data_IF_986889632302
#
_entry.id   IF_986889632302
#
_cell.length_a   1.000
_cell.length_b   1.000
_cell.length_c   1.000
_cell.angle_alpha   90.00
_cell.angle_beta   90.00
_cell.angle_gamma   90.00
#
_symmetry.space_group_name_H-M   'P 1'
#
loop_
_entity.id
_entity.type
_entity.pdbx_description
1 polymer ?
#
# COMPACT_ATOMS: atom_id res chain seq x y z
N UNK A 1 45.14 19.07 50.44
CA UNK A 1 44.42 17.98 49.31
C UNK A 1 43.17 18.27 49.40
N UNK A 2 43.29 19.18 48.04
CA UNK A 2 41.89 19.53 47.27
C UNK A 2 41.44 18.67 46.47
N UNK A 3 40.31 17.84 46.43
CA UNK A 3 39.53 16.93 45.43
C UNK A 3 38.61 17.58 44.81
N UNK A 4 38.87 18.02 43.46
CA UNK A 4 38.14 18.57 42.41
C UNK A 4 37.45 17.81 42.32
N UNK A 5 35.63 18.22 41.71
CA UNK A 5 34.62 17.75 41.26
C UNK A 5 34.95 17.11 39.90
N UNK A 6 34.73 15.91 39.50
CA UNK A 6 34.52 15.45 37.89
C UNK A 6 33.20 16.17 37.52
N UNK A 7 33.43 16.95 36.64
CA UNK A 7 32.63 16.85 35.28
C UNK A 7 31.51 15.83 34.85
N UNK A 8 30.05 15.98 35.32
CA UNK A 8 29.36 14.66 34.72
C UNK A 8 29.17 15.05 33.26
N UNK A 9 29.65 13.70 32.50
CA UNK A 9 29.10 13.93 31.49
C UNK A 9 27.29 13.71 31.00
N UNK A 10 27.36 15.18 30.78
CA UNK A 10 25.65 15.08 30.06
C UNK A 10 25.68 14.44 28.90
N UNK A 11 25.83 12.35 28.60
CA UNK A 11 25.33 12.30 27.54
C UNK A 11 23.66 12.44 27.46
N UNK A 12 23.55 13.36 26.49
CA UNK A 12 22.51 13.92 25.64
C UNK A 12 21.96 12.31 24.85
N UNK A 13 20.95 11.71 25.67
CA UNK A 13 20.02 10.78 25.07
C UNK A 13 19.65 10.75 23.46
N UNK A 14 20.66 10.61 22.57
CA UNK A 14 19.37 10.80 21.66
C UNK A 14 18.62 10.14 21.06
N UNK A 15 17.80 10.51 20.80
CA UNK A 15 15.91 9.36 20.71
C UNK A 15 16.53 8.80 19.40
N UNK A 16 16.54 8.01 19.36
CA UNK A 16 17.10 6.71 18.43
C UNK A 16 15.66 6.75 18.03
N UNK A 17 15.17 7.57 16.80
CA UNK A 17 13.77 7.14 16.18
C UNK A 17 13.45 5.56 15.64
N UNK A 18 13.15 5.15 16.57
CA UNK A 18 12.39 3.83 16.35
C UNK A 18 11.25 3.61 15.29
N UNK A 19 11.90 3.80 14.10
CA UNK A 19 11.34 4.11 13.33
C UNK A 19 11.32 4.04 11.46
N UNK A 20 12.18 3.02 11.29
CA UNK A 20 12.66 2.50 9.78
C UNK A 20 11.61 1.58 9.63
N UNK A 21 9.64 2.21 9.54
CA UNK A 21 8.99 2.02 8.52
C UNK A 21 9.66 1.66 7.08
N UNK A 22 10.13 0.68 6.81
CA UNK A 22 9.89 0.21 5.12
C UNK A 22 9.26 0.83 4.43
N UNK A 23 8.29 1.68 4.70
CA UNK A 23 7.28 2.35 4.04
C UNK A 23 8.01 2.96 2.46
N UNK A 24 7.70 2.73 1.57
CA UNK A 24 7.55 3.20 0.20
C UNK A 24 7.39 4.94 0.80
N UNK A 25 8.75 5.09 0.51
CA UNK A 25 9.11 6.74 0.43
C UNK A 25 8.00 6.64 -1.16
N UNK A 26 6.40 7.17 -1.17
CA UNK A 26 5.87 7.79 -1.77
C UNK A 26 5.12 8.93 -1.24
N UNK A 27 5.74 9.41 -0.02
CA UNK A 27 6.03 10.67 0.32
C UNK A 27 6.41 11.40 -0.65
N UNK A 28 6.43 12.45 -0.70
CA UNK A 28 6.54 13.68 -1.50
C UNK A 28 8.05 13.21 -1.92
N UNK A 29 8.08 13.88 -3.40
CA UNK A 29 9.41 13.72 -4.27
C UNK A 29 10.28 14.64 -3.97
N UNK A 30 11.24 15.05 -4.56
CA UNK A 30 12.11 16.54 -4.29
C UNK A 30 11.52 17.34 -4.72
N UNK A 31 10.17 17.68 -5.24
CA UNK A 31 9.49 18.38 -6.12
C UNK A 31 8.59 18.77 -4.77
N UNK A 32 7.97 18.01 -3.81
CA UNK A 32 7.12 18.26 -3.18
C UNK A 32 5.98 17.44 -3.63
N UNK A 33 5.52 16.82 -4.39
CA UNK A 33 4.24 16.13 -5.29
C UNK A 33 3.89 14.82 -4.05
N UNK A 34 3.14 14.40 -4.26
CA UNK A 34 2.72 12.82 -4.03
C UNK A 34 2.25 11.48 -4.95
N UNK A 35 3.16 11.34 -5.15
CA UNK A 35 3.04 10.01 -6.07
C UNK A 35 2.21 8.71 -5.96
N UNK A 36 1.05 8.70 -6.25
CA UNK A 36 -0.16 7.24 -5.47
C UNK A 36 -1.02 7.17 -6.41
N UNK A 37 -1.31 7.69 -7.41
CA UNK A 37 -2.19 7.42 -8.86
C UNK A 37 -1.37 6.72 -9.88
N UNK A 38 -2.08 5.00 -9.83
CA UNK A 38 -1.66 3.91 -10.90
C UNK A 38 -1.87 5.08 -12.06
N UNK A 39 -0.78 4.30 -13.31
CA UNK A 39 -0.52 5.29 -14.72
C UNK A 39 -2.18 4.83 -14.98
N UNK A 40 -2.72 5.79 -15.98
CA UNK A 40 -4.12 5.37 -16.15
C UNK A 40 -4.25 4.56 -17.31
N UNK A 41 -2.64 4.17 -18.68
CA UNK A 41 -2.63 3.38 -19.15
C UNK A 41 -2.33 1.39 -18.63
N UNK A 42 -1.75 0.95 -17.80
CA UNK A 42 -1.88 0.28 -16.78
C UNK A 42 -3.32 -0.30 -15.56
N UNK A 43 -3.98 0.87 -15.65
CA UNK A 43 -5.33 0.98 -14.85
C UNK A 43 -6.08 0.40 -16.19
N UNK A 44 -6.26 0.85 -17.22
CA UNK A 44 -7.03 0.72 -18.46
C UNK A 44 -6.52 -0.97 -18.77
N UNK A 45 -5.49 -1.37 -19.17
CA UNK A 45 -4.72 -2.67 -19.32
C UNK A 45 -5.52 -3.99 -17.92
N UNK A 46 -5.56 -3.47 -16.53
CA UNK A 46 -6.41 -4.25 -15.86
C UNK A 46 -7.72 -4.38 -15.59
N UNK A 47 -8.22 -3.08 -16.16
CA UNK A 47 -9.11 -3.03 -16.13
C UNK A 47 -10.15 -3.70 -17.46
N UNK A 48 -9.54 -3.89 -18.79
CA UNK A 48 -9.65 -4.28 -19.69
C UNK A 48 -10.07 -5.72 -19.05
N UNK A 49 -8.94 -6.68 -18.84
CA UNK A 49 -8.89 -7.72 -18.20
C UNK A 49 -10.48 -8.31 -17.80
N UNK A 50 -10.04 -7.24 -16.32
CA UNK A 50 -10.48 -8.12 -15.33
C UNK A 50 -12.63 -7.39 -15.26
N UNK A 51 -12.20 -6.27 -15.49
CA UNK A 51 -13.13 -5.44 -15.73
C UNK A 51 -14.03 -4.86 -14.27
N UNK A 52 -13.25 -3.96 -13.29
CA UNK A 52 -13.71 -3.56 -11.86
C UNK A 52 -14.83 -2.57 -11.97
N UNK A 53 -14.81 -3.10 -10.96
CA UNK A 53 -16.77 -2.47 -10.78
C UNK A 53 -16.24 -1.64 -9.04
N UNK A 54 -15.32 -2.05 -8.67
CA UNK A 54 -15.11 -1.32 -7.26
C UNK A 54 -13.51 -1.39 -6.80
N UNK A 55 -13.65 0.04 -6.82
CA UNK A 55 -11.95 0.54 -5.61
C UNK A 55 -11.93 0.91 -4.31
N UNK A 56 -11.51 -0.04 -3.35
CA UNK A 56 -11.83 0.30 -1.79
C UNK A 56 -11.01 1.33 -1.30
N UNK A 57 -10.00 1.65 -2.44
CA UNK A 57 -8.64 2.54 -1.75
C UNK A 57 -8.82 3.80 -2.84
N UNK A 58 -10.10 4.57 -3.81
CA UNK A 58 -10.11 5.75 -4.16
C UNK A 58 -9.80 6.96 -3.60
N UNK A 59 -9.13 7.57 -5.07
CA UNK A 59 -8.77 8.98 -4.58
C UNK A 59 -9.67 9.75 -5.33
N UNK A 60 -10.19 10.83 -4.94
CA UNK A 60 -10.42 11.32 -3.92
C UNK A 60 -11.48 10.43 -2.19
N UNK A 61 -10.28 10.57 -1.53
CA UNK A 61 -11.25 9.38 -0.65
C UNK A 61 -12.32 10.11 0.15
N UNK A 62 -13.85 9.39 -0.28
CA UNK A 62 -14.51 10.24 0.19
C UNK A 62 -15.14 10.21 1.82
N UNK A 63 -15.84 11.40 2.17
CA UNK A 63 -15.83 11.31 3.86
C UNK A 63 -16.25 10.16 4.09
N UNK A 64 -16.00 9.99 5.46
CA UNK A 64 -16.55 8.55 6.31
C UNK A 64 -16.48 7.38 5.32
N UNK A 65 -15.72 7.14 4.13
CA UNK A 65 -15.58 5.88 3.51
C UNK A 65 -14.25 5.79 4.08
N UNK A 66 -14.08 4.01 4.66
CA UNK A 66 -13.77 3.12 4.85
C UNK A 66 -13.11 1.28 4.18
N UNK A 67 -12.15 1.64 3.04
CA UNK A 67 -12.23 0.60 2.58
C UNK A 67 -12.31 -0.94 3.07
N UNK A 68 -11.54 -0.67 4.36
CA UNK A 68 -11.15 -2.10 5.12
C UNK A 68 -12.76 -2.22 5.68
N UNK A 69 -13.55 -1.70 5.58
CA UNK A 69 -15.00 -2.13 6.58
C UNK A 69 -16.01 -2.05 5.41
N UNK A 70 -16.08 -1.44 4.37
CA UNK A 70 -16.98 -1.69 2.97
C UNK A 70 -17.08 -2.99 2.76
N UNK A 71 -18.12 -3.29 2.25
CA UNK A 71 -18.47 -4.21 1.20
C UNK A 71 -17.91 -3.75 0.07
N UNK A 72 -17.34 -5.23 -0.97
CA UNK A 72 -16.30 -5.22 -1.88
C UNK A 72 -17.43 -5.21 -3.11
N UNK A 73 -16.78 -5.07 -4.37
CA UNK A 73 -17.76 -5.11 -5.51
C UNK A 73 -17.37 -6.50 -5.67
N UNK A 74 -17.65 -6.65 -7.15
CA UNK A 74 -17.09 -8.32 -8.04
C UNK A 74 -16.20 -8.53 -8.58
N UNK A 75 -15.81 -7.76 -8.66
CA UNK A 75 -14.33 -7.14 -9.61
C UNK A 75 -13.39 -6.08 -8.56
N UNK A 76 -12.49 -6.38 -7.80
CA UNK A 76 -12.43 -4.94 -7.32
C UNK A 76 -10.82 -4.87 -7.65
N UNK A 77 -10.41 -3.43 -7.83
CA UNK A 77 -9.09 -2.90 -7.84
C UNK A 77 -8.70 -2.27 -6.87
N UNK A 78 -7.69 -3.11 -6.29
CA UNK A 78 -6.72 -2.66 -4.84
C UNK A 78 -5.67 -1.95 -5.09
N UNK A 79 -5.37 -0.66 -5.43
CA UNK A 79 -4.00 -0.41 -4.18
C UNK A 79 -4.14 0.59 -3.34
N UNK A 80 -3.37 -0.42 -2.24
CA UNK A 80 -3.56 0.15 -0.90
C UNK A 80 -2.32 1.64 -0.53
N UNK A 81 -3.19 2.44 0.36
CA UNK A 81 -2.11 3.38 0.77
C UNK A 81 -0.94 2.91 0.91
N UNK A 82 0.59 3.82 0.60
CA UNK A 82 1.65 3.36 1.19
C UNK A 82 1.93 3.34 2.44
N UNK A 83 1.93 3.12 3.56
CA UNK A 83 2.17 3.33 4.75
C UNK A 83 0.80 2.97 5.73
N UNK A 84 0.28 3.53 6.94
CA UNK A 84 -0.55 2.93 7.90
C UNK A 84 -1.12 4.22 7.55
N UNK A 85 -2.39 3.67 7.54
CA UNK A 85 -4.13 4.52 8.13
C UNK A 85 -4.52 4.06 9.54
N UNK A 86 -5.23 4.89 9.47
CA UNK A 86 -6.18 4.67 11.09
C UNK A 86 -7.39 4.25 11.06
N UNK A 87 -7.50 2.88 11.12
CA UNK A 87 -8.91 1.99 11.09
C UNK A 87 -9.22 1.46 12.69
N UNK A 88 -10.04 2.41 13.04
CA UNK A 88 -10.98 1.79 14.25
C UNK A 88 -9.77 2.43 15.51
N UNK A 89 -9.80 3.80 15.55
CA UNK A 89 -8.09 4.01 16.41
C UNK A 89 -7.07 3.10 16.32
N UNK A 90 -6.69 2.17 15.32
CA UNK A 90 -4.91 1.74 15.02
C UNK A 90 -4.40 1.39 13.97
N UNK A 91 -3.44 1.71 13.92
CA UNK A 91 -2.90 1.80 12.92
C UNK A 91 -2.71 0.40 11.68
N UNK A 92 -3.05 0.51 10.84
CA UNK A 92 -3.36 -0.59 10.05
C UNK A 92 -2.71 -0.17 8.35
N UNK A 93 -1.76 -1.49 7.89
CA UNK A 93 -0.78 -1.56 7.23
C UNK A 93 -1.34 -1.80 5.99
N UNK A 94 -0.04 -2.46 4.71
CA UNK A 94 -0.61 -3.31 3.40
C UNK A 94 -0.85 -4.79 4.01
N UNK A 95 -0.79 -5.18 5.57
CA UNK A 95 -1.31 -6.90 6.00
C UNK A 95 -2.61 -6.72 6.00
N UNK A 96 -3.16 -5.69 6.53
CA UNK A 96 -4.89 -5.73 6.50
C UNK A 96 -5.71 -5.61 5.34
N UNK A 97 -4.84 -4.81 4.17
CA UNK A 97 -5.09 -5.19 2.98
C UNK A 97 -5.37 -6.47 2.33
N UNK A 98 -4.21 -7.08 2.38
CA UNK A 98 -4.24 -8.32 1.90
C UNK A 98 -4.82 -9.19 3.01
N UNK A 99 -5.26 -8.73 3.82
CA UNK A 99 -6.34 -10.36 4.78
C UNK A 99 -7.69 -9.68 4.25
N UNK A 100 -7.80 -8.01 4.00
CA UNK A 100 -9.11 -7.88 3.53
C UNK A 100 -9.66 -8.50 2.12
N UNK A 101 -8.54 -8.74 1.41
CA UNK A 101 -9.33 -9.16 -0.22
C UNK A 101 -9.13 -10.50 -0.24
N UNK A 102 -7.99 -11.52 0.76
CA UNK A 102 -8.29 -12.90 0.94
C UNK A 102 -9.93 -12.79 1.35
N UNK A 103 -10.46 -11.86 2.61
CA UNK A 103 -11.50 -12.41 2.94
C UNK A 103 -13.08 -11.83 1.96
N UNK A 104 -12.64 -11.18 1.19
CA UNK A 104 -13.61 -10.33 0.31
C UNK A 104 -13.77 -11.65 -1.04
N UNK A 105 -12.67 -12.11 -1.03
CA UNK A 105 -12.27 -13.49 -2.28
C UNK A 105 -12.82 -14.35 -1.98
N UNK A 106 -12.63 -15.01 -0.18
CA UNK A 106 -13.91 -16.45 0.05
C UNK A 106 -15.25 -16.10 -0.22
N UNK A 107 -15.61 -14.64 -0.05
CA UNK A 107 -16.92 -14.61 -0.55
C UNK A 107 -17.25 -14.41 -2.22
N UNK A 108 -15.96 -15.26 -2.82
CA UNK A 108 -16.48 -15.12 -4.07
C UNK A 108 -16.33 -14.42 -5.12
N UNK A 109 -15.78 -13.04 -4.61
CA UNK A 109 -15.14 -11.96 -5.22
C UNK A 109 -13.54 -11.70 -5.72
N UNK A 110 -13.63 -11.38 -6.95
CA UNK A 110 -12.44 -10.96 -7.67
C UNK A 110 -11.75 -10.00 -6.95
N UNK A 111 -10.41 -10.08 -6.83
CA UNK A 111 -9.62 -9.25 -5.79
C UNK A 111 -8.34 -9.02 -7.27
N UNK A 112 -7.50 -7.92 -7.57
CA UNK A 112 -6.76 -7.45 -7.88
C UNK A 112 -5.73 -6.40 -6.94
N UNK A 113 -5.06 -6.82 -6.36
CA UNK A 113 -4.41 -6.10 -5.75
C UNK A 113 -2.89 -5.82 -6.22
N UNK A 114 -2.83 -4.21 -5.95
CA UNK A 114 -1.50 -3.40 -7.17
C UNK A 114 -0.58 -3.30 -5.85
N UNK A 115 0.42 -3.85 -5.43
CA UNK A 115 1.56 -3.50 -4.49
C UNK A 115 2.77 -4.01 -4.64
N UNK A 116 3.94 -3.63 -4.00
CA UNK A 116 5.09 -3.96 -3.87
C UNK A 116 5.32 -5.02 -3.40
N UNK A 117 6.23 -5.89 -3.57
CA UNK A 117 5.91 -7.43 -3.31
C UNK A 117 6.99 -7.23 -1.52
N UNK A 118 6.39 -7.67 -0.33
CA UNK A 118 7.03 -7.26 0.73
C UNK A 118 6.34 -8.81 1.91
N UNK A 119 6.82 -8.98 3.14
CA UNK A 119 6.48 -10.38 3.58
C UNK A 119 5.20 -10.64 3.71
N UNK A 120 3.99 -9.85 3.56
CA UNK A 120 2.81 -10.42 3.38
C UNK A 120 2.44 -11.16 1.83
N UNK A 121 2.99 -11.19 1.20
CA UNK A 121 2.90 -12.28 -0.22
C UNK A 121 2.57 -13.37 0.25
N UNK A 122 3.24 -14.03 0.78
CA UNK A 122 2.71 -15.53 1.29
C UNK A 122 1.96 -15.72 1.89
N UNK A 123 0.63 -14.97 2.16
CA UNK A 123 -0.54 -15.04 2.65
C UNK A 123 -1.56 -15.22 1.48
N UNK A 124 -1.03 -14.27 0.68
CA UNK A 124 -1.83 -13.98 -0.70
C UNK A 124 -1.36 -15.32 -1.73
N UNK A 125 -0.24 -15.76 -1.96
CA UNK A 125 0.24 -16.99 -2.32
C UNK A 125 -0.40 -18.29 -1.65
N UNK A 126 -0.48 -18.53 -0.54
CA UNK A 126 -1.42 -19.75 0.03
C UNK A 126 -2.67 -19.41 -0.09
N UNK A 127 -3.40 -18.19 -0.44
CA UNK A 127 -5.10 -18.24 -0.64
C UNK A 127 -5.44 -18.17 -1.82
N UNK A 128 -4.34 -18.97 -2.98
CA UNK A 128 -4.33 -18.90 -4.49
C UNK A 128 -3.84 -17.84 -5.18
N UNK A 129 -3.20 -16.92 -4.94
CA UNK A 129 -3.13 -15.68 -5.50
C UNK A 129 -2.39 -16.06 -7.05
N UNK A 130 -2.77 -15.32 -8.07
CA UNK A 130 -1.85 -15.75 -9.19
C UNK A 130 -0.87 -14.12 -8.79
N UNK A 131 0.16 -14.40 -9.18
CA UNK A 131 1.28 -12.97 -9.22
C UNK A 131 2.16 -12.82 -10.07
N UNK A 132 1.73 -11.73 -10.94
CA UNK A 132 2.26 -10.95 -12.00
C UNK A 132 3.65 -10.22 -11.73
N UNK A 133 4.65 -9.81 -12.55
CA UNK A 133 5.54 -8.93 -12.46
C UNK A 133 5.24 -7.91 -13.26
N UNK A 134 4.65 -6.36 -12.60
CA UNK A 134 4.50 -5.33 -13.10
C UNK A 134 5.72 -4.36 -13.51
N UNK A 135 6.64 -4.65 -13.29
CA UNK A 135 8.11 -3.93 -13.18
C UNK A 135 8.20 -3.07 -12.31
N UNK A 136 8.88 -1.55 -12.20
CA UNK A 136 8.53 -0.46 -11.80
C UNK A 136 7.89 0.65 -12.20
N UNK A 137 6.57 0.52 -11.18
CA UNK A 137 5.92 1.58 -11.76
C UNK A 137 5.81 3.00 -11.78
N UNK A 138 5.73 3.77 -12.48
CA UNK A 138 5.93 5.04 -12.60
C UNK A 138 4.51 5.53 -11.66
N UNK A 139 4.20 6.02 -10.98
CA UNK A 139 2.67 6.03 -10.24
C UNK A 139 2.78 7.63 -10.48
N UNK A 140 1.25 8.41 -10.35
CA UNK A 140 1.00 9.14 -11.23
C UNK A 140 1.15 10.51 -9.76
N UNK A 141 1.34 11.66 -9.82
CA UNK A 141 0.84 12.79 -8.68
C UNK A 141 -0.20 13.26 -9.12
N UNK A 142 -0.87 13.17 -7.62
CA UNK A 142 -1.99 13.22 -7.64
C UNK A 142 -2.73 14.69 -7.39
N UNK A 143 -1.30 15.67 -7.25
CA UNK A 143 -1.59 17.12 -7.26
C UNK A 143 -2.00 17.59 -9.27
N UNK A 144 -1.42 17.19 -9.93
CA UNK A 144 -1.32 17.46 -11.41
C UNK A 144 -1.05 16.25 -12.85
N UNK A 145 -0.89 14.98 -12.00
CA UNK A 145 -1.24 13.55 -12.64
C UNK A 145 0.19 13.64 -13.43
N UNK A 146 1.38 14.23 -13.34
CA UNK A 146 2.43 14.09 -13.85
C UNK A 146 3.44 12.77 -13.35
N UNK A 147 3.69 11.88 -13.93
CA UNK A 147 4.47 11.03 -14.03
C UNK A 147 5.78 11.07 -13.08
N UNK A 148 5.90 10.44 -11.80
CA UNK A 148 6.86 9.85 -10.97
C UNK A 148 8.20 9.21 -11.54
N UNK A 149 9.09 9.52 -10.60
CA UNK A 149 10.67 8.56 -11.40
C UNK A 149 10.83 7.48 -11.41
N UNK A 150 9.61 6.75 -10.86
CA UNK A 150 9.61 5.04 -9.92
C UNK A 150 10.66 5.23 -8.87
N UNK A 151 10.13 3.63 -7.93
CA UNK A 151 10.85 3.91 -6.94
C UNK A 151 11.45 2.65 -6.77
N UNK A 152 12.34 2.14 -8.09
CA UNK A 152 13.02 1.25 -8.05
C UNK A 152 13.37 -0.25 -7.62
N UNK A 153 11.55 -0.44 -7.33
CA UNK A 153 10.98 -1.54 -6.78
C UNK A 153 10.56 -2.30 -7.70
N UNK A 154 10.35 -3.69 -7.64
CA UNK A 154 9.26 -4.48 -8.60
C UNK A 154 7.76 -4.26 -8.04
N UNK A 155 6.75 -4.10 -8.46
CA UNK A 155 5.50 -3.93 -8.20
C UNK A 155 5.19 -5.30 -8.79
N UNK A 156 3.86 -6.08 -8.06
CA UNK A 156 3.13 -7.34 -8.32
C UNK A 156 1.84 -6.67 -8.53
N UNK A 157 1.39 -7.58 -9.65
CA UNK A 157 -0.55 -7.48 -9.36
C UNK A 157 -0.43 -8.72 -8.63
N UNK A 158 -1.31 -9.12 -7.96
CA UNK A 158 -2.36 -10.36 -6.93
C UNK A 158 -3.33 -10.76 -7.73
N UNK A 159 -3.49 -11.64 -8.50
CA UNK A 159 -4.78 -11.57 -8.86
C UNK A 159 -5.51 -13.13 -8.13
N UNK A 160 -6.73 -12.64 -6.96
CA UNK A 160 -7.46 -13.71 -6.40
C UNK A 160 -8.91 -14.14 -7.22
N UNK A 161 -9.34 -14.82 -7.95
CA UNK A 161 -10.14 -15.31 -8.62
C UNK A 161 -10.92 -16.01 -7.58
N UNK A 162 -12.14 -15.73 -8.00
CA UNK A 162 -13.25 -16.70 -7.02
C UNK A 162 -13.26 -17.98 -7.32
N UNK A 163 -13.76 -18.86 -6.30
CA UNK A 163 -13.33 -20.20 -6.58
C UNK A 163 -14.39 -20.29 -7.42
N UNK A 164 -14.41 -21.25 -8.70
CA UNK A 164 -15.15 -21.55 -9.65
C UNK A 164 -15.92 -23.71 -8.71
N UNK A 165 -17.18 -23.05 -7.89
CA UNK A 165 -17.55 -24.31 -7.14
C UNK A 165 -18.51 -24.35 -7.85
#
# INVERSE_FOLDING_TARGET
AGAQPRRGDDAAAGERGVGGTMGFHTGNGDDGKHYWLTPPELLAELDAEFGFDFDPCPYPLPDGFDGLTADWGESNYVNPPFGTIIHEGRKKGPTAWARKAIEENAKGKRVVLVYPIDKWILMLLAAGAEVRNLGDVRWHAIEDGSEGKGTGRHIACFVLEPSNE
#
